data_IF_770307818532
#
_entry.id   IF_770307818532
#
_cell.length_a   1.000
_cell.length_b   1.000
_cell.length_c   1.000
_cell.angle_alpha   90.00
_cell.angle_beta   90.00
_cell.angle_gamma   90.00
#
_symmetry.space_group_name_H-M   'P 1'
#
loop_
_entity.id
_entity.type
_entity.pdbx_description
1 polymer ?
#
# COMPACT_ATOMS: atom_id res chain seq x y z
N UNK A 1 -21.64 -5.92 -3.28
CA UNK A 1 -20.08 -6.39 -3.75
C UNK A 1 -18.92 -5.69 -4.44
N UNK A 2 -17.95 -5.31 -3.55
CA UNK A 2 -16.72 -4.28 -4.07
C UNK A 2 -15.65 -5.19 -3.90
N UNK A 3 -14.67 -4.97 -4.96
CA UNK A 3 -12.98 -5.50 -5.10
C UNK A 3 -12.14 -4.07 -4.72
N UNK A 4 -11.45 -4.22 -3.56
CA UNK A 4 -11.11 -3.15 -3.08
C UNK A 4 -9.60 -3.08 -3.68
N UNK A 5 -8.70 -2.20 -4.06
CA UNK A 5 -7.74 -2.24 -4.84
C UNK A 5 -6.18 -1.99 -3.75
N UNK A 6 -5.19 -2.51 -4.34
CA UNK A 6 -4.35 -1.97 -2.82
C UNK A 6 -4.14 -0.78 -2.62
N UNK A 7 -3.86 0.10 -1.49
CA UNK A 7 -3.16 0.59 -0.92
C UNK A 7 -1.63 0.89 -2.10
N UNK A 8 -0.91 2.26 -2.07
CA UNK A 8 -0.06 2.71 -2.77
C UNK A 8 1.04 2.32 -1.84
N UNK A 9 1.80 1.31 -2.21
CA UNK A 9 3.03 0.40 -2.07
C UNK A 9 4.14 1.38 -2.07
N UNK A 10 4.52 2.03 -2.70
CA UNK A 10 6.11 2.53 -3.03
C UNK A 10 5.79 3.73 -3.35
N UNK A 11 6.94 4.95 -3.72
CA UNK A 11 7.06 6.58 -3.93
C UNK A 11 7.23 6.15 -5.51
N UNK A 12 6.60 6.24 -6.36
CA UNK A 12 6.71 5.98 -7.82
C UNK A 12 7.32 4.23 -7.57
N UNK A 13 9.30 4.47 -8.42
CA UNK A 13 9.27 2.97 -8.60
C UNK A 13 10.20 2.41 -7.56
N UNK A 14 9.86 3.77 -6.54
CA UNK A 14 10.83 4.00 -5.00
C UNK A 14 9.98 2.86 -4.07
N UNK A 15 11.01 2.02 -3.63
CA UNK A 15 10.26 1.17 -1.90
C UNK A 15 11.39 0.79 -1.31
N UNK A 16 11.50 1.63 0.12
CA UNK A 16 11.88 1.38 1.03
C UNK A 16 11.62 0.30 2.13
N UNK A 17 12.46 -0.52 2.12
CA UNK A 17 12.65 -1.61 2.63
C UNK A 17 12.66 -1.71 4.04
N UNK A 18 13.74 -0.74 4.39
CA UNK A 18 14.65 -0.74 5.49
C UNK A 18 13.75 0.47 6.53
N UNK A 19 13.21 -0.03 7.88
CA UNK A 19 12.73 0.70 8.72
C UNK A 19 13.49 1.22 10.04
N UNK A 20 14.30 1.65 10.15
CA UNK A 20 14.61 1.78 11.76
C UNK A 20 14.13 2.63 12.40
N UNK A 21 13.96 4.20 12.37
CA UNK A 21 13.01 4.90 12.42
C UNK A 21 11.87 5.59 12.11
N UNK A 22 11.73 6.93 12.55
CA UNK A 22 10.81 7.70 11.65
C UNK A 22 10.03 7.72 10.25
N UNK A 23 12.13 7.96 9.85
CA UNK A 23 12.51 8.12 8.10
C UNK A 23 12.39 6.80 7.87
N UNK A 24 12.22 6.53 6.55
CA UNK A 24 13.07 5.05 5.72
C UNK A 24 14.38 5.39 5.72
N UNK A 25 15.12 4.27 5.74
CA UNK A 25 16.56 4.06 5.83
C UNK A 25 16.84 3.90 4.56
N UNK A 26 16.16 3.91 3.60
CA UNK A 26 17.06 3.28 2.34
C UNK A 26 15.48 4.21 1.07
N UNK A 27 15.98 4.20 0.07
CA UNK A 27 14.60 3.65 -1.08
C UNK A 27 15.78 3.59 -2.48
N UNK A 28 15.17 2.19 -2.76
CA UNK A 28 15.70 1.20 -3.63
C UNK A 28 14.86 1.39 -5.00
N UNK A 29 15.18 1.65 -6.50
CA UNK A 29 14.85 1.90 -7.59
C UNK A 29 14.34 0.19 -7.51
N UNK A 30 12.75 -0.20 -7.51
CA UNK A 30 12.61 -1.27 -8.08
C UNK A 30 10.99 -1.48 -9.61
N UNK A 31 11.74 -0.53 -10.20
CA UNK A 31 10.78 -0.56 -11.14
C UNK A 31 9.74 -1.92 -11.57
N UNK A 32 10.74 -3.39 -11.70
CA UNK A 32 9.65 -4.25 -11.96
C UNK A 32 8.47 -4.59 -10.61
N UNK A 33 8.95 -4.00 -9.86
CA UNK A 33 7.85 -3.96 -8.49
C UNK A 33 6.75 -3.26 -9.01
N UNK A 34 7.05 -1.98 -9.26
CA UNK A 34 6.14 -0.93 -9.96
C UNK A 34 5.44 -1.62 -10.95
N UNK A 35 5.71 -2.44 -11.96
CA UNK A 35 5.15 -3.11 -13.09
C UNK A 35 4.27 -3.88 -12.64
N UNK A 36 4.56 -4.50 -11.62
CA UNK A 36 3.55 -5.72 -11.05
C UNK A 36 2.53 -5.20 -10.40
N UNK A 37 2.84 -4.14 -9.37
CA UNK A 37 1.82 -3.38 -8.80
C UNK A 37 0.51 -2.99 -9.58
N UNK A 38 1.10 -2.49 -10.81
CA UNK A 38 0.19 -1.82 -12.17
C UNK A 38 -0.65 -2.38 -12.55
N UNK A 39 -0.15 -3.99 -13.21
CA UNK A 39 -0.41 -4.91 -13.51
C UNK A 39 -1.89 -5.49 -12.78
N UNK A 40 -1.43 -5.98 -11.32
CA UNK A 40 -2.07 -6.35 -10.04
C UNK A 40 -3.72 -5.44 -10.34
N UNK A 41 -3.32 -3.86 -10.30
CA UNK A 41 -4.44 -3.37 -10.40
C UNK A 41 -5.44 -3.54 -11.60
N UNK A 42 -4.99 -3.08 -12.81
CA UNK A 42 -5.80 -3.19 -13.84
C UNK A 42 -6.03 -4.70 -13.98
N UNK A 43 -5.99 -5.80 -13.40
CA UNK A 43 -6.43 -7.32 -13.51
C UNK A 43 -7.85 -7.15 -12.28
N UNK A 44 -7.35 -6.75 -11.27
CA UNK A 44 -8.63 -5.92 -10.82
C UNK A 44 -9.63 -5.05 -11.00
N UNK A 45 -9.26 -3.86 -11.77
CA UNK A 45 -10.45 -2.93 -12.63
C UNK A 45 -11.08 -3.96 -13.84
N UNK A 46 -10.55 -4.89 -14.37
CA UNK A 46 -10.84 -5.70 -15.13
C UNK A 46 -11.85 -6.73 -14.25
N UNK A 47 -11.43 -7.46 -13.32
CA UNK A 47 -12.31 -8.05 -13.04
C UNK A 47 -13.85 -7.45 -12.72
N UNK A 48 -13.59 -6.24 -11.67
CA UNK A 48 -14.76 -5.83 -11.36
C UNK A 48 -15.87 -5.33 -12.53
N UNK A 49 -15.24 -4.95 -13.56
CA UNK A 49 -15.87 -4.76 -14.89
C UNK A 49 -16.63 -6.15 -15.61
N UNK A 50 -16.01 -6.88 -15.62
CA UNK A 50 -16.33 -8.38 -16.12
C UNK A 50 -17.56 -9.14 -15.35
N UNK A 51 -17.66 -8.67 -13.95
CA UNK A 51 -18.40 -9.23 -13.21
C UNK A 51 -19.42 -8.54 -12.67
N UNK A 52 -19.68 -6.76 -12.89
CA UNK A 52 -20.28 -6.30 -13.21
C UNK A 52 -20.44 -5.46 -11.54
N UNK A 53 -19.62 -5.99 -10.73
CA UNK A 53 -18.78 -4.85 -9.39
C UNK A 53 -18.17 -3.90 -9.08
N UNK A 54 -18.00 -3.43 -8.24
CA UNK A 54 -17.82 -2.14 -7.78
C UNK A 54 -16.38 -2.48 -7.70
N UNK A 55 -15.23 -1.36 -8.27
CA UNK A 55 -13.62 -1.69 -7.63
C UNK A 55 -13.69 0.09 -7.05
N UNK A 56 -12.94 -0.19 -6.00
CA UNK A 56 -12.50 0.85 -4.70
C UNK A 56 -11.02 1.23 -5.19
N UNK A 57 -10.72 1.72 -5.65
CA UNK A 57 -9.49 2.31 -6.07
C UNK A 57 -9.22 3.64 -5.07
N UNK A 58 -7.98 3.00 -4.26
CA UNK A 58 -7.13 3.28 -2.63
C UNK A 58 -6.02 4.24 -3.26
N UNK A 59 -5.46 4.16 -4.68
CA UNK A 59 -4.40 4.95 -5.16
C UNK A 59 -4.31 6.19 -4.65
N UNK A 60 -5.68 7.00 -5.47
CA UNK A 60 -5.50 8.93 -4.98
C UNK A 60 -4.92 9.06 -3.41
N UNK A 61 -5.71 8.39 -2.90
CA UNK A 61 -6.18 8.81 -0.99
C UNK A 61 -4.29 8.16 -0.67
N UNK A 62 -3.62 7.48 -1.04
CA UNK A 62 -2.64 7.09 -0.12
C UNK A 62 -0.94 7.02 -1.55
N UNK A 63 -1.32 8.15 -2.17
CA UNK A 63 -0.29 8.21 -2.82
C UNK A 63 1.23 8.41 -2.11
N UNK A 64 0.90 9.23 -0.69
CA UNK A 64 2.02 9.31 0.20
C UNK A 64 2.33 8.69 1.22
N UNK A 65 1.37 7.98 1.45
CA UNK A 65 1.55 6.71 2.48
C UNK A 65 1.98 5.12 2.64
N UNK A 66 2.69 5.02 1.63
CA UNK A 66 3.38 3.76 1.44
C UNK A 66 4.25 3.47 2.04
N UNK A 67 5.17 2.95 1.79
CA UNK A 67 6.73 2.45 2.78
C UNK A 67 7.52 3.43 2.54
N UNK A 68 7.77 4.40 1.67
CA UNK A 68 8.71 5.36 1.76
C UNK A 68 8.15 6.78 2.18
N UNK A 69 6.81 6.15 3.25
CA UNK A 69 6.07 8.21 3.97
C UNK A 69 7.12 8.04 5.22
N UNK A 70 6.63 8.62 5.81
CA UNK A 70 7.39 8.96 7.36
C UNK A 70 6.32 8.20 8.53
N UNK A 71 7.17 7.59 9.56
CA UNK A 71 5.80 6.89 10.33
C UNK A 71 4.68 7.35 10.72
N UNK A 72 4.51 8.65 11.13
CA UNK A 72 3.45 8.63 11.30
C UNK A 72 2.45 8.82 10.47
N UNK A 73 2.64 8.51 8.70
CA UNK A 73 1.43 8.46 7.54
C UNK A 73 1.97 7.35 6.96
N UNK A 74 2.94 6.52 7.54
CA UNK A 74 3.33 5.07 6.34
C UNK A 74 1.79 4.06 6.81
N UNK A 75 1.56 3.41 6.11
CA UNK A 75 0.46 2.46 5.92
C UNK A 75 1.16 1.34 5.76
N UNK A 76 2.13 0.85 5.21
CA UNK A 76 3.22 -0.57 4.62
C UNK A 76 4.32 -0.94 5.58
N UNK A 77 4.60 -1.96 6.02
CA UNK A 77 5.79 -2.45 6.24
C UNK A 77 6.82 -2.88 5.65
N UNK A 78 7.94 -2.46 5.93
CA UNK A 78 8.89 -2.71 5.28
C UNK A 78 9.64 -4.34 5.07
N UNK A 79 10.51 -4.67 4.72
CA UNK A 79 10.92 -5.92 4.65
C UNK A 79 11.80 -6.28 6.50
N UNK A 80 12.40 -5.36 6.88
CA UNK A 80 13.11 -4.99 8.37
C UNK A 80 12.37 -4.01 8.51
N UNK A 81 11.90 -3.43 9.70
CA UNK A 81 10.44 -2.81 10.06
C UNK A 81 10.79 -2.59 11.52
N UNK A 82 11.30 -2.14 12.48
CA UNK A 82 11.46 -2.21 13.67
C UNK A 82 10.39 -0.79 14.01
N UNK A 83 10.13 -0.17 12.98
CA UNK A 83 8.63 0.93 13.88
C UNK A 83 7.17 0.26 13.38
N UNK A 84 7.02 -0.81 13.03
CA UNK A 84 5.82 -1.31 12.75
C UNK A 84 4.63 -2.31 13.27
N UNK A 85 5.48 -2.36 14.55
CA UNK A 85 5.10 -2.50 16.11
C UNK A 85 5.02 -4.06 15.90
N UNK A 86 4.10 -4.73 17.44
CA UNK A 86 4.12 -6.30 17.43
C UNK A 86 3.04 -6.56 16.24
N UNK A 87 2.92 -7.74 15.60
CA UNK A 87 2.06 -8.59 15.14
C UNK A 87 2.03 -7.76 13.44
N UNK A 88 2.74 -7.07 12.92
CA UNK A 88 3.11 -6.59 12.13
C UNK A 88 3.81 -7.40 10.44
N UNK A 89 3.37 -7.26 9.55
CA UNK A 89 3.95 -8.90 8.85
C UNK A 89 4.86 -8.10 7.69
N UNK A 90 6.21 -8.21 7.69
CA UNK A 90 7.47 -7.86 6.72
C UNK A 90 6.11 -7.52 5.46
N UNK A 91 6.40 -6.59 4.80
CA UNK A 91 5.91 -6.30 3.46
C UNK A 91 4.23 -6.19 3.51
N UNK A 92 3.87 -6.21 4.31
CA UNK A 92 2.29 -6.10 4.29
C UNK A 92 1.75 -4.70 4.64
N UNK A 93 0.06 -4.53 4.37
CA UNK A 93 0.08 -3.24 5.36
C UNK A 93 -0.11 -3.13 6.57
N UNK A 94 0.33 -2.21 7.24
CA UNK A 94 0.19 -1.94 8.77
C UNK A 94 -0.92 -1.76 9.26
N UNK A 95 -1.13 -1.81 10.72
CA UNK A 95 -2.71 -1.23 11.48
C UNK A 95 -3.10 0.31 11.08
N UNK A 96 -1.88 0.84 11.04
CA UNK A 96 -2.55 2.07 10.13
C UNK A 96 -3.45 1.96 9.11
N UNK A 97 -2.56 1.35 7.94
CA UNK A 97 -3.00 1.06 6.43
C UNK A 97 -4.25 0.35 6.45
N UNK A 98 -4.47 -0.45 7.69
CA UNK A 98 -5.89 -1.51 7.63
C UNK A 98 -7.42 -0.68 8.35
N UNK A 99 -6.61 0.26 9.14
CA UNK A 99 -7.38 1.59 9.83
C UNK A 99 -8.01 2.32 8.46
N UNK A 100 -6.87 3.15 7.94
CA UNK A 100 -7.46 4.08 6.73
C UNK A 100 -8.24 3.34 5.82
N UNK A 101 -8.10 2.02 5.35
CA UNK A 101 -9.12 1.18 4.37
C UNK A 101 -10.38 0.92 5.14
N UNK A 102 -10.19 1.00 6.06
CA UNK A 102 -11.33 0.44 7.23
C UNK A 102 -12.38 1.65 7.17
N UNK A 103 -11.93 2.57 7.31
CA UNK A 103 -12.73 4.24 7.73
C UNK A 103 -13.20 4.51 6.46
N UNK A 104 -12.36 4.62 5.01
CA UNK A 104 -12.74 4.74 3.41
C UNK A 104 -14.28 4.00 3.22
N UNK A 105 -13.81 2.38 3.00
CA UNK A 105 -15.14 1.88 2.78
C UNK A 105 -16.54 1.93 4.24
N UNK A 106 -15.93 2.52 4.82
CA UNK A 106 -17.19 2.75 5.94
C UNK A 106 -17.66 4.28 5.75
N UNK A 107 -17.40 4.97 4.73
CA UNK A 107 -17.42 6.18 4.45
C UNK A 107 -18.75 6.25 3.29
N UNK A 108 -19.04 5.64 2.46
CA UNK A 108 -19.72 4.55 1.74
C UNK A 108 -21.51 4.94 2.06
#
# INVERSE_FOLDING_TARGET
IQIVGYPTIGSGDRYCLLHFGPKPADATALPMVQRYENVAQWMQVDLARATGVEFVDMKPMTWDRGMCADADKRQWAGLVDFSAGPGNLPLHINARGHEFVANHLASF
#
